data_IF_829912769763
#
_entry.id   IF_829912769763
#
_cell.length_a   1.000
_cell.length_b   1.000
_cell.length_c   1.000
_cell.angle_alpha   90.00
_cell.angle_beta   90.00
_cell.angle_gamma   90.00
#
_symmetry.space_group_name_H-M   'P 1'
#
loop_
_entity.id
_entity.type
_entity.pdbx_description
1 polymer ?
#
# COMPACT_ATOMS: atom_id res chain seq x y z
N UNK A 1 3.89 -6.29 31.65
CA UNK A 1 3.79 -5.31 29.79
C UNK A 1 4.11 -6.30 29.16
N UNK A 2 5.32 -6.89 28.58
CA UNK A 2 6.37 -6.99 27.67
C UNK A 2 5.89 -8.40 26.94
N UNK A 3 5.07 -9.20 28.09
CA UNK A 3 4.83 -10.81 27.74
C UNK A 3 3.17 -10.89 26.93
N UNK A 4 2.53 -9.92 27.10
CA UNK A 4 1.35 -9.39 26.51
C UNK A 4 1.19 -8.94 24.68
N UNK A 5 2.29 -8.47 24.60
CA UNK A 5 2.30 -8.08 23.32
C UNK A 5 3.45 -9.09 22.38
N UNK A 6 3.31 -9.75 21.28
CA UNK A 6 3.78 -10.57 20.45
C UNK A 6 5.13 -10.40 20.51
N UNK A 7 6.62 -11.36 20.77
CA UNK A 7 7.34 -11.18 20.47
C UNK A 7 7.98 -10.41 18.99
N UNK A 8 8.56 -9.35 19.01
CA UNK A 8 8.89 -8.22 18.50
C UNK A 8 9.44 -8.14 17.42
N UNK A 9 10.34 -9.65 17.13
CA UNK A 9 10.88 -10.49 15.64
C UNK A 9 9.77 -10.49 14.89
N UNK A 10 8.46 -11.01 15.56
CA UNK A 10 7.48 -12.02 14.62
C UNK A 10 6.99 -10.59 13.90
N UNK A 11 6.15 -9.52 14.94
CA UNK A 11 5.91 -8.61 14.32
C UNK A 11 6.79 -7.98 13.18
N UNK A 12 7.69 -7.96 13.27
CA UNK A 12 9.05 -6.80 12.18
C UNK A 12 9.11 -7.45 11.13
N UNK A 13 8.98 -9.14 11.14
CA UNK A 13 8.64 -10.00 10.00
C UNK A 13 7.70 -9.83 9.09
N UNK A 14 6.42 -9.89 9.61
CA UNK A 14 5.08 -9.85 9.38
C UNK A 14 4.87 -8.37 8.81
N UNK A 15 5.51 -7.23 9.44
CA UNK A 15 5.63 -5.51 8.76
C UNK A 15 6.55 -5.71 7.27
N UNK A 16 7.64 -6.36 7.22
CA UNK A 16 8.64 -6.50 6.65
C UNK A 16 7.78 -7.15 5.33
N UNK A 17 7.12 -8.64 5.29
CA UNK A 17 6.62 -9.12 4.72
C UNK A 17 5.42 -8.31 3.63
N UNK A 18 4.35 -6.93 4.49
CA UNK A 18 3.61 -6.67 4.02
C UNK A 18 4.07 -5.67 3.32
N UNK A 19 5.76 -5.02 3.27
CA UNK A 19 6.26 -3.93 2.11
C UNK A 19 6.26 -4.58 1.12
N UNK A 20 6.92 -6.00 1.10
CA UNK A 20 7.36 -6.10 -0.14
C UNK A 20 6.22 -6.08 -1.21
N UNK A 21 5.01 -6.34 -1.20
CA UNK A 21 4.36 -6.07 -2.30
C UNK A 21 3.67 -4.30 -2.33
N UNK A 22 4.32 -3.50 -1.84
CA UNK A 22 4.14 -2.49 -1.67
C UNK A 22 5.50 -1.69 -2.56
N UNK A 23 6.72 -2.18 -2.36
CA UNK A 23 7.83 -1.77 -3.26
C UNK A 23 7.81 -2.42 -4.68
N UNK A 24 7.26 -3.82 -4.87
CA UNK A 24 6.99 -4.24 -6.28
C UNK A 24 5.68 -3.45 -6.96
N UNK A 25 4.75 -3.07 -6.35
CA UNK A 25 3.75 -2.05 -7.11
C UNK A 25 4.44 -0.48 -7.57
N UNK A 26 5.32 -0.27 -6.96
CA UNK A 26 6.08 1.16 -7.12
C UNK A 26 7.14 0.34 -8.02
N UNK A 27 7.99 -0.23 -7.72
CA UNK A 27 8.82 -0.78 -8.70
C UNK A 27 8.03 -1.20 -10.38
N UNK A 28 6.67 -1.66 -10.35
CA UNK A 28 6.10 -1.95 -11.75
C UNK A 28 5.51 -0.91 -12.31
N UNK A 29 4.87 0.18 -11.44
CA UNK A 29 4.07 1.10 -11.88
C UNK A 29 5.19 2.46 -12.72
N UNK A 30 6.71 2.18 -11.64
CA UNK A 30 7.33 3.07 -12.23
C UNK A 30 8.27 2.57 -13.49
N UNK A 31 8.38 0.97 -13.65
CA UNK A 31 8.98 0.55 -14.62
C UNK A 31 8.31 0.26 -16.11
N UNK A 32 6.99 0.71 -16.06
CA UNK A 32 5.87 0.44 -16.82
C UNK A 32 5.46 1.63 -17.55
N UNK A 33 6.08 2.96 -16.60
CA UNK A 33 5.52 3.84 -17.57
C UNK A 33 7.34 4.37 -17.76
N UNK A 34 8.10 3.78 -17.77
CA UNK A 34 9.41 4.15 -18.08
C UNK A 34 9.56 3.60 -19.86
N UNK A 35 9.31 2.47 -19.50
CA UNK A 35 9.08 1.30 -20.79
C UNK A 35 8.20 2.56 -21.92
N UNK A 36 7.02 2.82 -21.41
CA UNK A 36 5.91 3.57 -22.46
C UNK A 36 6.62 5.04 -23.17
N UNK A 37 7.17 5.93 -22.10
CA UNK A 37 8.03 6.87 -22.35
C UNK A 37 9.40 6.57 -23.50
N UNK A 38 9.72 5.04 -23.20
CA UNK A 38 10.95 5.10 -24.33
C UNK A 38 10.40 4.01 -25.38
N UNK A 39 9.44 3.32 -25.33
CA UNK A 39 8.89 2.36 -26.33
C UNK A 39 7.69 2.35 -26.88
N UNK A 40 6.75 3.40 -26.46
CA UNK A 40 5.66 3.62 -26.65
C UNK A 40 4.69 2.20 -26.17
N UNK A 41 4.75 1.43 -25.92
CA UNK A 41 4.18 0.07 -25.54
C UNK A 41 4.83 -0.63 -24.04
N UNK A 42 4.40 -1.09 -23.16
CA UNK A 42 4.38 -2.30 -22.13
C UNK A 42 4.99 -3.21 -22.89
N UNK A 43 6.41 -3.87 -22.22
CA UNK A 43 6.97 -4.96 -22.49
C UNK A 43 6.25 -6.05 -21.05
N UNK A 44 4.94 -6.67 -21.13
CA UNK A 44 4.17 -7.29 -20.74
C UNK A 44 5.20 -8.47 -19.89
N UNK A 45 5.94 -9.18 -20.82
CA UNK A 45 6.87 -10.04 -20.51
C UNK A 45 7.83 -9.86 -18.97
N UNK A 46 8.31 -8.49 -18.78
CA UNK A 46 8.98 -8.45 -17.92
C UNK A 46 8.24 -8.06 -16.56
N UNK A 47 7.17 -7.12 -17.02
CA UNK A 47 5.94 -6.88 -15.94
C UNK A 47 5.16 -8.07 -15.27
N UNK A 48 4.84 -9.18 -15.73
CA UNK A 48 4.53 -10.06 -15.61
C UNK A 48 4.44 -10.76 -14.65
N UNK A 49 5.26 -11.37 -14.71
CA UNK A 49 6.35 -12.17 -13.60
C UNK A 49 6.29 -11.48 -12.27
N UNK A 50 6.77 -9.73 -12.36
CA UNK A 50 6.87 -9.62 -11.34
C UNK A 50 5.29 -9.14 -10.67
N UNK A 51 4.34 -8.71 -11.30
CA UNK A 51 3.19 -8.72 -11.00
C UNK A 51 2.45 -10.44 -10.59
N UNK A 52 3.09 -11.31 -10.83
CA UNK A 52 2.77 -12.90 -10.30
C UNK A 52 3.00 -12.90 -8.43
N UNK A 53 4.24 -11.87 -8.64
CA UNK A 53 4.94 -12.12 -7.36
C UNK A 53 4.61 -11.30 -6.02
N UNK A 54 4.09 -9.74 -7.03
CA UNK A 54 3.39 -8.57 -6.05
C UNK A 54 1.65 -9.59 -5.66
N UNK A 55 0.94 -9.99 -6.40
CA UNK A 55 -0.27 -10.86 -6.09
C UNK A 55 0.13 -12.00 -4.87
N UNK A 56 0.94 -12.99 -5.34
CA UNK A 56 1.47 -13.61 -4.28
C UNK A 56 2.11 -12.83 -2.94
N UNK A 57 2.21 -12.14 -2.70
CA UNK A 57 2.68 -11.41 -1.30
C UNK A 57 1.28 -10.17 -0.74
N UNK A 58 0.89 -10.16 -2.23
CA UNK A 58 -0.23 -8.97 -1.50
C UNK A 58 -1.61 -9.25 -0.17
N UNK A 59 -1.34 -10.59 -0.23
CA UNK A 59 -2.20 -10.86 0.84
C UNK A 59 -1.56 -11.11 2.17
N UNK A 60 -0.50 -10.95 2.60
CA UNK A 60 0.49 -10.74 3.86
C UNK A 60 0.18 -9.49 3.92
N UNK A 61 -0.22 -8.30 3.36
CA UNK A 61 -0.70 -7.06 4.11
C UNK A 61 -1.63 -6.99 4.56
N UNK A 62 -2.85 -7.87 4.11
CA UNK A 62 -3.93 -8.08 5.19
C UNK A 62 -4.12 -8.71 5.92
N UNK A 63 -3.42 -9.75 6.00
CA UNK A 63 -3.03 -11.34 7.17
C UNK A 63 -3.18 -10.36 8.20
N UNK A 64 -2.26 -9.15 8.52
CA UNK A 64 -2.47 -7.92 9.60
C UNK A 64 -3.26 -7.72 9.99
N UNK A 65 -4.59 -7.76 9.55
CA UNK A 65 -5.98 -7.63 9.83
C UNK A 65 -6.01 -8.37 10.55
N UNK A 66 -6.20 -9.65 10.41
CA UNK A 66 -6.32 -10.82 10.94
C UNK A 66 -5.54 -10.94 12.28
N UNK A 67 -4.57 -9.86 12.53
CA UNK A 67 -4.16 -9.98 14.21
C UNK A 67 -5.02 -9.71 15.32
N UNK A 68 -6.11 -8.73 14.77
CA UNK A 68 -7.09 -8.98 15.44
C UNK A 68 -7.63 -9.93 16.42
N UNK A 69 -7.51 -11.35 15.87
CA UNK A 69 -7.87 -12.74 16.68
C UNK A 69 -7.13 -12.97 17.72
N UNK A 70 -5.47 -12.75 17.50
CA UNK A 70 -4.44 -12.57 18.89
C UNK A 70 -4.79 -11.36 19.82
N UNK A 71 -5.32 -10.26 19.71
CA UNK A 71 -5.93 -9.52 20.67
C UNK A 71 -7.37 -10.24 21.13
N UNK A 72 -8.25 -10.36 20.51
CA UNK A 72 -9.06 -11.19 21.20
C UNK A 72 -8.73 -12.48 22.06
N UNK A 73 -7.61 -13.29 21.82
CA UNK A 73 -7.05 -14.55 22.28
C UNK A 73 -6.31 -14.02 22.96
N UNK A 74 -5.60 -12.76 23.69
CA UNK A 74 -5.62 -11.98 24.99
C UNK A 74 -6.35 -12.30 25.77
N UNK A 75 -7.49 -11.26 25.80
CA UNK A 75 -8.26 -10.67 26.40
C UNK A 75 -8.96 -11.40 26.96
N UNK A 76 -9.26 -13.15 26.03
CA UNK A 76 -9.63 -14.29 26.64
C UNK A 76 -8.77 -14.95 27.68
N UNK A 77 -8.06 -15.29 27.52
CA UNK A 77 -6.69 -16.23 28.49
C UNK A 77 -6.17 -15.12 29.22
N UNK A 78 -6.17 -13.96 29.57
CA UNK A 78 -5.41 -13.11 30.11
C UNK A 78 -6.45 -12.46 31.21
N UNK A 79 -5.97 -12.30 32.34
CA UNK A 79 -6.39 -10.81 33.51
C UNK A 79 -6.49 -9.73 33.06
N UNK A 80 -6.04 -9.52 31.88
CA UNK A 80 -6.00 -8.05 31.37
C UNK A 80 -7.06 -6.88 31.47
N UNK A 81 -8.43 -7.41 30.63
CA UNK A 81 -9.43 -7.09 30.51
C UNK A 81 -10.22 -7.08 32.04
N UNK A 82 -10.31 -8.05 33.33
CA UNK A 82 -10.66 -8.04 34.29
C UNK A 82 -9.91 -6.76 35.51
N UNK A 83 -8.64 -6.79 35.50
CA UNK A 83 -7.36 -5.69 35.63
C UNK A 83 -7.57 -4.51 35.01
N UNK A 84 -8.48 -4.18 33.94
CA UNK A 84 -8.61 -3.20 33.82
C UNK A 84 -10.25 -1.84 33.92
N UNK A 85 -11.27 -3.13 35.07
CA UNK A 85 -12.15 -2.74 35.74
C UNK A 85 -11.36 -2.63 37.40
N UNK A 86 -10.32 -2.92 37.40
CA UNK A 86 -10.28 -3.17 39.11
C UNK A 86 -9.23 -2.21 39.28
N UNK A 87 -8.19 -1.71 38.37
CA UNK A 87 -6.77 -0.86 38.42
C UNK A 87 -6.49 0.41 37.48
N UNK A 88 -6.23 1.40 38.29
CA UNK A 88 -5.49 2.52 36.50
C UNK A 88 -4.60 1.85 36.25
N UNK A 89 -3.82 0.98 36.67
CA UNK A 89 -2.09 0.63 35.57
C UNK A 89 -3.19 -0.74 35.31
N UNK A 90 -4.13 -1.47 35.24
CA UNK A 90 -4.32 -2.60 34.46
C UNK A 90 -5.53 -1.63 33.42
N UNK A 91 -6.12 -0.81 33.45
CA UNK A 91 -6.76 0.30 32.68
C UNK A 91 -5.36 0.59 31.35
N UNK A 92 -4.42 1.30 31.92
CA UNK A 92 -3.24 1.93 31.13
C UNK A 92 -2.83 0.71 30.11
N UNK A 93 -2.58 -0.49 31.14
CA UNK A 93 -1.99 -1.56 29.91
C UNK A 93 -3.20 -2.34 28.78
N UNK A 94 -4.17 -2.11 29.13
CA UNK A 94 -5.36 -2.58 28.51
C UNK A 94 -5.22 -1.42 27.25
N UNK A 95 -5.23 -0.58 27.39
CA UNK A 95 -5.28 0.71 26.59
C UNK A 95 -4.13 0.92 25.58
N UNK A 96 -3.01 0.23 25.83
CA UNK A 96 -1.52 0.40 25.10
C UNK A 96 -1.50 -0.86 24.25
N UNK A 97 -2.10 -2.29 25.03
CA UNK A 97 -2.71 -3.53 23.56
C UNK A 97 -3.63 -2.81 22.93
N UNK A 98 -4.47 -2.57 22.92
CA UNK A 98 -5.78 -1.65 22.07
C UNK A 98 -5.26 -1.04 21.18
N UNK A 99 -4.24 0.28 21.67
CA UNK A 99 -3.33 0.98 20.49
C UNK A 99 -2.60 0.26 19.88
N UNK A 100 -1.64 -0.68 20.51
CA UNK A 100 -0.65 -1.61 19.70
C UNK A 100 -1.52 -2.32 18.21
N UNK A 101 -2.63 -3.02 18.50
CA UNK A 101 -3.02 -3.53 17.79
C UNK A 101 -3.98 -2.91 16.32
N UNK A 102 -4.28 -1.37 17.16
CA UNK A 102 -4.99 -1.03 16.38
C UNK A 102 -4.04 -0.07 15.39
N UNK A 103 -2.67 0.11 15.46
CA UNK A 103 -1.22 0.95 14.82
C UNK A 103 -1.13 -0.61 13.82
N UNK A 104 -0.88 -1.85 14.43
CA UNK A 104 -0.27 -2.86 13.69
C UNK A 104 -1.24 -3.04 12.50
N UNK A 105 -2.34 -3.32 12.84
CA UNK A 105 -3.11 -3.33 11.97
C UNK A 105 -3.92 -2.26 10.86
N UNK A 106 -4.12 -1.02 11.40
CA UNK A 106 -3.78 -0.09 10.51
C UNK A 106 -2.68 0.10 9.25
N UNK A 107 -1.39 -0.30 9.66
CA UNK A 107 -0.40 -0.42 9.04
C UNK A 107 -0.01 -1.37 7.86
N UNK A 108 -0.78 -2.58 8.23
CA UNK A 108 -1.16 -3.44 7.30
C UNK A 108 -2.09 -2.79 5.99
N UNK A 109 -3.24 -2.33 6.59
CA UNK A 109 -4.62 -1.66 5.71
C UNK A 109 -3.81 -1.11 4.94
N UNK A 110 -2.92 -0.24 5.48
CA UNK A 110 -2.01 1.21 4.77
C UNK A 110 -1.15 0.37 3.55
N UNK A 111 -0.25 -0.46 4.00
CA UNK A 111 0.49 -1.29 2.92
C UNK A 111 -0.57 -1.96 1.87
N UNK A 112 -1.57 -2.28 2.38
CA UNK A 112 -2.15 -3.25 1.23
C UNK A 112 -3.13 -2.07 0.31
N UNK A 113 -3.70 -1.08 0.60
CA UNK A 113 -3.82 0.03 -0.06
C UNK A 113 -2.94 0.79 -1.13
N UNK A 114 -1.12 0.93 -0.28
CA UNK A 114 -0.45 1.59 -1.15
C UNK A 114 0.32 0.63 -2.46
N UNK A 115 0.20 -1.23 -1.90
CA UNK A 115 0.45 -1.48 -2.81
C UNK A 115 -0.61 -2.02 -4.18
N UNK A 116 -1.89 -2.03 -3.71
CA UNK A 116 -2.95 -1.57 -4.62
C UNK A 116 -2.97 -0.08 -6.13
N UNK A 117 -2.51 0.45 -5.02
CA UNK A 117 -3.18 2.06 -5.90
C UNK A 117 -2.40 2.41 -6.75
N UNK A 118 -0.95 2.61 -6.86
CA UNK A 118 0.04 2.67 -8.25
C UNK A 118 -0.52 1.81 -9.40
N UNK A 119 -0.79 0.18 -9.31
CA UNK A 119 -1.34 -0.51 -10.20
C UNK A 119 -2.64 -0.06 -11.05
N UNK A 120 -3.43 -0.08 -9.90
CA UNK A 120 -4.93 1.01 -9.91
C UNK A 120 -4.97 1.72 -11.12
N UNK A 121 -3.94 2.73 -10.28
CA UNK A 121 -3.83 3.50 -11.16
C UNK A 121 -2.97 3.92 -12.96
N UNK A 122 -2.36 2.94 -13.22
CA UNK A 122 -1.63 2.35 -14.19
C UNK A 122 -2.65 1.82 -15.34
N UNK A 123 -3.40 1.03 -14.65
CA UNK A 123 -4.57 0.12 -15.50
C UNK A 123 -5.81 1.18 -15.76
N UNK A 124 -6.17 2.18 -15.06
CA UNK A 124 -6.93 3.08 -15.45
C UNK A 124 -7.03 3.85 -16.35
N UNK A 125 -5.76 4.19 -16.48
CA UNK A 125 -5.48 5.10 -17.22
C UNK A 125 -5.08 4.54 -18.57
N UNK A 126 -4.92 3.22 -18.88
CA UNK A 126 -4.47 2.64 -20.08
C UNK A 126 -6.12 1.86 -20.94
N UNK A 127 -6.40 0.85 -20.01
CA UNK A 127 -7.84 0.20 -20.47
C UNK A 127 -8.85 0.24 -19.42
N UNK A 128 -10.15 1.21 -19.36
CA UNK A 128 -10.62 1.17 -18.66
C UNK A 128 -11.56 0.08 -18.34
N UNK A 129 -11.55 -0.90 -19.79
CA UNK A 129 -12.31 -2.46 -19.15
C UNK A 129 -11.80 -3.34 -18.66
N UNK A 130 -10.15 -3.22 -18.59
CA UNK A 130 -9.14 -3.96 -17.91
C UNK A 130 -9.27 -3.93 -16.32
N UNK A 131 -8.96 -2.23 -16.00
CA UNK A 131 -8.72 -2.03 -15.23
C UNK A 131 -10.37 -2.19 -13.87
N UNK A 132 -11.57 -2.35 -15.00
CA UNK A 132 -12.64 -2.35 -14.44
C UNK A 132 -13.06 -4.29 -13.88
N UNK A 133 -12.42 -4.87 -14.40
CA UNK A 133 -12.42 -6.05 -14.55
C UNK A 133 -11.49 -6.52 -13.60
N UNK A 134 -10.14 -6.19 -13.72
CA UNK A 134 -9.00 -6.63 -12.66
C UNK A 134 -9.58 -6.29 -11.09
N UNK A 135 -10.46 -4.89 -10.89
CA UNK A 135 -10.57 -4.50 -9.13
C UNK A 135 -11.50 -6.14 -8.43
N UNK A 136 -12.40 -6.06 -9.30
CA UNK A 136 -13.38 -7.00 -8.52
C UNK A 136 -12.43 -7.98 -8.77
N UNK A 137 -11.83 -8.57 -8.97
CA UNK A 137 -10.93 -9.74 -9.03
C UNK A 137 -9.78 -9.61 -7.82
N UNK A 138 -9.22 -8.74 -7.52
CA UNK A 138 -7.95 -8.64 -6.62
C UNK A 138 -8.54 -8.67 -5.32
N UNK A 139 -10.00 -8.15 -5.03
CA UNK A 139 -10.34 -8.09 -3.33
C UNK A 139 -10.41 -9.83 -3.10
N UNK A 140 -11.12 -10.16 -4.15
CA UNK A 140 -11.33 -12.00 -3.55
C UNK A 140 -10.30 -12.71 -3.75
N UNK A 141 -9.29 -12.66 -4.45
CA UNK A 141 -8.47 -13.15 -4.76
C UNK A 141 -7.05 -13.01 -3.20
N UNK A 142 -7.37 -11.67 -2.50
CA UNK A 142 -6.47 -11.35 -1.78
C UNK A 142 -7.10 -11.45 -0.52
N UNK A 143 -8.30 -11.79 -0.25
CA UNK A 143 -9.69 -12.25 0.68
C UNK A 143 -9.23 -14.12 0.94
N UNK A 144 -8.98 -14.53 -0.24
CA UNK A 144 -8.77 -16.16 -0.42
C UNK A 144 -7.40 -16.39 0.03
N UNK A 145 -6.47 -15.72 -0.32
CA UNK A 145 -5.32 -15.86 -0.30
C UNK A 145 -4.88 -15.76 1.75
N UNK A 146 -5.71 -14.91 2.16
CA UNK A 146 -5.88 -14.66 3.63
C UNK A 146 -6.07 -15.97 4.59
N UNK A 147 -7.39 -16.11 3.67
CA UNK A 147 -8.20 -17.45 4.03
C UNK A 147 -7.55 -18.86 4.07
N UNK A 148 -6.59 -19.20 3.11
CA UNK A 148 -5.57 -19.79 2.69
C UNK A 148 -4.29 -19.74 4.07
N UNK A 149 -4.03 -18.49 4.53
CA UNK A 149 -2.55 -18.20 5.24
C UNK A 149 -3.66 -18.38 7.28
N UNK A 150 -4.66 -18.65 7.08
CA UNK A 150 -5.70 -18.67 8.50
C UNK A 150 -6.16 -20.25 8.30
N UNK A 151 -5.91 -21.15 7.92
CA UNK A 151 -6.25 -22.35 7.44
C UNK A 151 -5.53 -22.95 8.58
N UNK A 152 -6.32 -23.89 9.61
CA UNK A 152 -5.36 -24.50 10.78
C UNK A 152 -4.77 -25.72 10.25
N UNK A 153 -5.30 -26.53 9.43
CA UNK A 153 -4.52 -27.40 8.88
C UNK A 153 -3.48 -27.52 7.88
N UNK A 154 -3.26 -26.54 7.32
CA UNK A 154 -2.46 -26.71 6.25
C UNK A 154 -1.88 -24.87 6.08
N UNK A 155 -1.11 -24.24 7.25
CA UNK A 155 -0.94 -22.71 6.99
C UNK A 155 -0.19 -22.64 5.56
N UNK A 156 -0.26 -22.29 4.53
CA UNK A 156 -0.06 -21.71 3.54
C UNK A 156 1.04 -20.55 4.17
N UNK A 157 1.93 -20.79 3.32
CA UNK A 157 2.98 -19.22 3.20
C UNK A 157 3.42 -18.76 2.28
N UNK A 158 3.68 -17.63 1.33
CA UNK A 158 4.18 -16.83 0.05
C UNK A 158 5.19 -18.28 -0.10
N UNK A 159 5.91 -18.80 0.76
CA UNK A 159 6.80 -19.57 0.25
C UNK A 159 6.61 -20.52 -0.68
N UNK A 160 5.22 -21.26 0.38
CA UNK A 160 4.70 -22.82 -0.51
C UNK A 160 4.79 -22.91 -2.20
N UNK A 161 4.33 -21.69 -2.84
CA UNK A 161 4.08 -21.19 -4.03
C UNK A 161 5.19 -21.66 -4.94
N UNK A 162 6.54 -21.50 -3.92
CA UNK A 162 7.79 -22.18 -4.75
C UNK A 162 7.80 -23.82 -5.10
N UNK A 163 6.75 -24.71 -3.72
CA UNK A 163 7.50 -26.05 -3.52
C UNK A 163 5.96 -26.53 -4.66
N UNK A 164 6.66 -27.51 -5.18
CA UNK A 164 5.37 -27.78 -6.56
C UNK A 164 4.52 -29.13 -5.83
N UNK A 165 4.55 -29.72 -4.83
CA UNK A 165 4.04 -30.51 -3.93
C UNK A 165 2.83 -29.60 -2.93
N UNK A 166 3.41 -28.18 -2.55
CA UNK A 166 2.92 -27.30 -1.60
C UNK A 166 1.50 -26.63 -2.22
N UNK A 167 1.83 -26.51 -3.86
CA UNK A 167 1.27 -25.92 -4.61
C UNK A 167 0.00 -26.53 -4.90
N UNK A 168 -0.06 -27.99 -5.03
CA UNK A 168 -1.26 -29.07 -5.17
C UNK A 168 -1.93 -28.97 -4.15
N UNK A 169 -1.53 -29.02 -2.84
CA UNK A 169 -2.32 -28.85 -1.71
C UNK A 169 -2.93 -27.24 -1.56
N UNK A 170 -2.42 -26.33 -1.89
CA UNK A 170 -2.98 -25.09 -2.26
C UNK A 170 -4.02 -24.92 -3.13
N UNK A 171 -3.91 -25.56 -4.35
CA UNK A 171 -4.95 -25.33 -5.36
C UNK A 171 -5.96 -26.74 -4.99
N UNK A 172 -6.16 -27.76 -4.22
CA UNK A 172 -7.15 -28.79 -3.61
C UNK A 172 -7.31 -27.52 -2.65
N UNK A 173 -7.11 -26.77 -1.93
CA UNK A 173 -7.93 -26.46 -0.55
C UNK A 173 -8.46 -24.89 -1.15
N UNK A 174 -7.95 -24.56 -2.18
CA UNK A 174 -8.58 -23.04 -2.41
C UNK A 174 -9.79 -23.72 -3.44
N UNK A 175 -9.77 -24.61 -3.97
CA UNK A 175 -10.83 -25.56 -4.79
C UNK A 175 -11.97 -25.45 -3.81
N UNK A 176 -11.45 -26.65 -2.73
CA UNK A 176 -12.29 -27.05 -1.85
C UNK A 176 -13.46 -25.66 -1.42
N UNK A 177 -12.60 -24.58 -0.90
CA UNK A 177 -12.76 -23.25 -0.78
C UNK A 177 -14.15 -22.55 -1.36
N UNK A 178 -13.82 -22.79 -3.06
CA UNK A 178 -14.71 -21.92 -3.64
C UNK A 178 -15.68 -22.92 -3.75
N UNK A 179 -15.58 -24.43 -4.01
CA UNK A 179 -17.12 -24.73 -3.57
C UNK A 179 -17.61 -25.32 -2.71
N UNK A 180 -17.40 -24.52 -1.69
CA UNK A 180 -18.24 -24.14 -0.45
C UNK A 180 -18.79 -23.18 0.08
N UNK A 181 -20.42 -22.60 -0.21
CA UNK A 181 -21.27 -21.50 -0.83
C UNK A 181 -20.63 -20.58 0.32
N UNK A 182 -20.82 -21.30 1.77
CA UNK A 182 -20.59 -20.68 2.71
C UNK A 182 -19.16 -20.06 2.90
N UNK A 183 -18.04 -20.33 2.56
CA UNK A 183 -16.85 -19.89 2.46
C UNK A 183 -16.51 -19.30 1.41
N UNK A 184 -16.88 -19.48 0.09
CA UNK A 184 -16.98 -18.28 -1.31
C UNK A 184 -17.66 -17.34 -0.43
N UNK A 185 -19.04 -17.11 0.38
CA UNK A 185 -19.65 -16.02 0.73
C UNK A 185 -18.99 -15.07 1.40
N UNK A 186 -17.74 -15.92 2.63
CA UNK A 186 -17.02 -14.99 3.76
C UNK A 186 -15.96 -14.67 2.80
N UNK A 187 -15.13 -14.99 1.92
CA UNK A 187 -14.31 -14.68 0.57
C UNK A 187 -14.67 -13.27 0.51
N UNK A 188 -16.06 -13.28 -0.39
CA UNK A 188 -16.72 -12.44 -1.48
C UNK A 188 -16.96 -11.22 0.13
N UNK A 189 -17.68 -11.68 0.97
CA UNK A 189 -17.86 -10.50 2.08
C UNK A 189 -16.56 -10.10 2.64
N UNK A 190 -15.36 -10.73 2.60
CA UNK A 190 -14.18 -10.00 3.18
C UNK A 190 -13.58 -9.39 1.81
N UNK A 191 -13.38 -9.71 0.72
CA UNK A 191 -13.18 -9.28 -0.18
C UNK A 191 -14.05 -7.96 -0.75
N UNK A 192 -15.45 -8.25 -0.54
CA UNK A 192 -16.17 -6.90 -0.32
C UNK A 192 -15.58 -5.46 0.49
N UNK A 193 -15.28 -6.05 1.77
CA UNK A 193 -15.12 -5.21 2.78
C UNK A 193 -13.63 -4.46 2.43
N UNK A 194 -12.85 -5.09 1.87
CA UNK A 194 -11.52 -4.73 1.72
C UNK A 194 -11.49 -3.77 0.04
N UNK A 195 -12.83 -4.25 -0.87
CA UNK A 195 -12.82 -2.78 -1.79
C UNK A 195 -13.33 -1.84 -1.12
N UNK A 196 -14.75 -1.73 -0.07
CA UNK A 196 -14.75 -0.31 0.58
C UNK A 196 -13.72 0.17 1.38
N UNK A 197 -13.02 -0.21 1.90
CA UNK A 197 -12.23 0.32 2.68
C UNK A 197 -11.22 1.06 1.43
N UNK A 198 -10.99 0.36 0.34
CA UNK A 198 -9.68 0.60 -0.51
C UNK A 198 -10.20 2.03 -1.46
N UNK A 199 -11.59 1.69 -1.98
CA UNK A 199 -12.30 2.86 -2.51
C UNK A 199 -12.45 4.36 -1.16
N UNK A 200 -12.46 4.39 -0.43
CA UNK A 200 -12.42 5.34 0.35
C UNK A 200 -10.94 5.70 0.46
N UNK A 201 -10.80 5.17 0.64
CA UNK A 201 -8.71 4.97 0.52
C UNK A 201 -8.37 6.15 -0.94
N UNK A 202 -9.18 5.53 -2.12
CA UNK A 202 -8.65 5.80 -3.44
C UNK A 202 -9.18 7.76 -3.48
N UNK A 203 -10.54 8.05 -2.79
CA UNK A 203 -11.04 8.92 -2.85
C UNK A 203 -10.16 9.93 -1.80
N UNK A 204 -10.12 9.55 -0.44
CA UNK A 204 -8.95 10.61 0.25
C UNK A 204 -8.02 10.53 -0.30
N UNK A 205 -7.31 9.97 -1.38
CA UNK A 205 -5.85 10.35 -2.02
C UNK A 205 -6.15 11.05 -2.79
N UNK A 206 -7.03 11.42 -3.53
CA UNK A 206 -8.05 11.70 -4.93
C UNK A 206 -7.98 13.57 -4.11
N UNK A 207 -8.65 14.07 -3.18
CA UNK A 207 -9.14 14.71 -2.21
C UNK A 207 -7.68 15.24 -1.92
N UNK A 208 -6.89 14.71 -1.13
CA UNK A 208 -5.44 15.39 -1.10
C UNK A 208 -4.83 15.58 -2.33
N UNK A 209 -4.68 14.93 -2.89
CA UNK A 209 -4.23 15.30 -4.37
C UNK A 209 -4.51 16.41 -5.05
N UNK A 210 -5.87 16.82 -4.83
CA UNK A 210 -6.25 18.05 -4.95
C UNK A 210 -6.07 18.97 -4.42
N UNK A 211 -5.97 19.34 -3.37
CA UNK A 211 -5.72 20.13 -1.92
C UNK A 211 -4.15 20.47 -2.15
N UNK A 212 -2.94 19.88 -2.42
CA UNK A 212 -1.77 19.99 -2.68
C UNK A 212 -1.79 20.50 -4.26
N UNK A 213 -2.56 20.52 -4.97
CA UNK A 213 -2.25 20.81 -6.35
C UNK A 213 -3.07 22.58 -6.21
N UNK A 214 -3.72 22.64 -6.05
CA UNK A 214 -4.28 23.99 -5.52
C UNK A 214 -3.83 25.37 -4.75
N UNK A 215 -2.74 24.32 -3.44
CA UNK A 215 -1.87 25.21 -3.22
C UNK A 215 -0.45 25.76 -3.71
N UNK A 216 -0.31 24.92 -4.41
CA UNK A 216 0.98 24.91 -5.30
C UNK A 216 0.29 26.29 -6.30
N UNK A 217 -0.94 26.32 -6.88
CA UNK A 217 -1.11 27.17 -7.75
C UNK A 217 -1.86 28.19 -7.19
N UNK A 218 -1.87 28.69 -6.27
CA UNK A 218 -2.18 29.47 -5.34
C UNK A 218 -0.51 30.38 -5.08
N UNK A 219 0.40 29.29 -4.71
CA UNK A 219 1.56 29.95 -4.44
C UNK A 219 2.47 30.60 -5.69
N UNK A 220 2.44 29.83 -6.76
CA UNK A 220 2.69 30.12 -8.39
C UNK A 220 2.25 31.47 -8.37
N UNK A 221 0.67 31.85 -8.43
CA UNK A 221 0.06 32.83 -8.55
C UNK A 221 0.67 34.19 -7.79
N UNK A 222 0.92 33.98 -6.70
CA UNK A 222 1.72 35.46 -6.14
C UNK A 222 3.06 35.23 -5.99
N UNK A 223 3.54 34.37 -6.36
CA UNK A 223 4.88 34.55 -7.22
C UNK A 223 5.14 35.33 -8.49
N UNK A 224 4.07 35.05 -9.32
CA UNK A 224 3.88 35.83 -10.68
C UNK A 224 3.58 37.24 -10.99
N UNK A 225 2.32 37.40 -9.06
CA UNK A 225 2.12 39.37 -9.12
C UNK A 225 3.79 39.86 -8.09
N UNK A 226 4.05 39.20 -7.25
CA UNK A 226 5.50 39.76 -7.14
C UNK A 226 6.30 39.82 -8.09
N UNK A 227 6.59 38.93 -8.91
CA UNK A 227 7.58 39.73 -9.67
C UNK A 227 7.06 40.11 -10.69
N UNK A 228 5.76 40.47 -11.21
CA UNK A 228 5.71 41.48 -12.00
C UNK A 228 5.37 43.07 -11.11
N UNK A 229 5.18 43.21 -9.96
CA UNK A 229 5.14 44.35 -9.18
C UNK A 229 6.56 44.38 -8.95
N UNK A 230 7.32 43.84 -9.03
CA UNK A 230 9.05 44.53 -8.92
C UNK A 230 9.60 45.56 -9.92
N UNK A 231 9.91 46.90 -9.70
CA UNK A 231 10.63 47.80 -10.59
C UNK A 231 11.61 47.18 -11.28
N UNK A 232 11.20 47.35 -12.86
CA UNK A 232 12.41 47.03 -13.67
C UNK A 232 13.54 47.64 -13.38
N UNK A 233 14.54 47.12 -13.03
CA UNK A 233 15.88 47.72 -12.56
C UNK A 233 16.28 48.33 -13.78
N UNK A 234 16.77 49.45 -13.38
CA UNK A 234 17.56 50.26 -14.73
C UNK A 234 18.39 49.75 -15.41
N UNK A 235 18.33 49.21 -16.79
CA UNK A 235 19.61 48.72 -17.50
C UNK A 235 20.24 50.18 -17.80
N UNK A 236 21.36 48.80 -16.86
CA UNK A 236 23.11 49.84 -16.51
C UNK A 236 23.09 50.30 -17.99
N UNK A 237 23.06 51.63 -18.56
CA UNK A 237 23.30 52.08 -19.13
C UNK A 237 25.41 51.57 -19.46
N UNK A 238 25.56 50.55 -20.98
CA UNK A 238 26.78 50.21 -21.33
C UNK A 238 27.72 51.97 -21.20
N UNK A 239 28.71 51.58 -20.31
CA UNK A 239 29.57 52.12 -20.58
C UNK A 239 30.68 51.17 -21.34
N UNK A 240 30.02 52.05 -22.64
CA UNK A 240 30.73 52.03 -24.11
C UNK A 240 32.43 52.44 -23.82
N UNK A 241 33.58 51.80 -23.18
CA UNK A 241 34.71 52.28 -23.42
C UNK A 241 35.51 52.21 -24.55
N UNK A 242 35.44 53.57 -25.05
CA UNK A 242 35.79 53.51 -26.38
C UNK A 242 37.72 54.17 -26.00
N UNK A 243 38.25 53.72 -26.21
CA UNK A 243 39.14 54.13 -26.44
C UNK A 243 41.11 53.31 -25.94
N UNK A 244 41.21 52.76 -27.30
CA UNK A 244 42.83 52.37 -27.34
C UNK A 244 43.28 53.23 -28.48
N UNK A 245 44.47 53.97 -28.52
CA UNK A 245 44.90 54.78 -29.26
C UNK A 245 46.45 53.54 -29.74
N UNK A 246 46.42 53.91 -30.95
CA UNK A 246 47.44 52.95 -31.79
C UNK A 246 49.15 53.26 -30.67
N UNK A 247 49.96 52.74 -30.73
CA UNK A 247 51.51 52.87 -30.60
C UNK A 247 52.07 51.66 -31.33
N UNK A 248 52.60 52.22 -32.79
CA UNK A 248 53.68 51.93 -33.59
C UNK A 248 55.20 51.63 -32.67
N UNK A 249 56.01 50.77 -33.16
CA UNK A 249 57.25 50.09 -33.33
C UNK A 249 57.63 48.68 -33.87
#
# INVERSE_FOLDING_TARGET
MIGLIRPAPNVAWNLLLAVIPVALAFAIARGARRDMRAHGRIRWGLWLPLGLVWLAFLPNSCYLLTEWRHFLDTLTQSPLFAQSHQSREGQADFFVVVIFYLLYSGAGLLAFFLAVWPLDRLTRRRSGWVGAALRPLIFPLCALGVYLGLTPAHRFNTWDVLHPHRLTDLVVTAGSALSSPFLLGLVLAFGAILWLFYAAFDIWMDGFAWRLARRHSHRNADRNAIEKDAPALPHGSGMREKDSPHATA
#
